data_IF_319389322811
#
_entry.id   IF_319389322811
#
_cell.length_a   1.000
_cell.length_b   1.000
_cell.length_c   1.000
_cell.angle_alpha   90.00
_cell.angle_beta   90.00
_cell.angle_gamma   90.00
#
_symmetry.space_group_name_H-M   'P 1'
#
loop_
_entity.id
_entity.type
_entity.pdbx_description
1 polymer ?
#
# COMPACT_ATOMS: atom_id res chain seq x y z
N UNK A 1 -2.10 10.75 8.77
CA UNK A 1 -2.42 9.69 9.08
C UNK A 1 -2.98 9.54 10.53
N UNK A 2 -3.67 9.41 11.49
CA UNK A 2 -4.27 9.20 12.73
C UNK A 2 -3.70 8.82 13.43
N UNK A 3 -3.13 8.34 14.33
CA UNK A 3 -2.70 7.55 15.70
C UNK A 3 -3.99 7.15 16.02
N UNK A 4 -4.47 5.52 16.68
CA UNK A 4 -5.48 4.54 16.54
C UNK A 4 -6.02 5.25 17.68
N UNK A 5 -5.15 5.63 18.55
CA UNK A 5 -5.94 6.72 19.97
C UNK A 5 -6.46 8.02 19.73
N UNK A 6 -5.97 8.47 18.33
CA UNK A 6 -7.08 9.81 18.05
C UNK A 6 -6.36 11.04 18.12
N UNK A 7 -4.81 10.94 19.27
CA UNK A 7 -4.47 11.53 19.93
C UNK A 7 -3.18 11.93 18.67
N UNK A 8 -2.57 11.69 18.18
CA UNK A 8 -1.57 12.02 16.51
C UNK A 8 -1.78 12.37 15.60
N UNK A 9 -1.14 13.13 14.71
CA UNK A 9 -1.39 12.52 13.43
C UNK A 9 0.31 12.76 12.57
N UNK A 10 0.66 11.77 11.95
CA UNK A 10 1.76 11.72 10.93
C UNK A 10 1.52 12.10 9.90
N UNK A 11 1.93 12.69 9.35
CA UNK A 11 2.58 13.78 8.14
C UNK A 11 3.54 13.17 7.32
N UNK A 12 3.38 13.26 6.31
CA UNK A 12 4.88 13.42 4.93
C UNK A 12 4.70 14.37 4.91
N UNK A 13 5.33 15.60 5.11
CA UNK A 13 5.45 17.35 4.64
C UNK A 13 6.84 17.33 3.99
N UNK A 14 6.36 18.67 3.05
CA UNK A 14 7.64 19.21 1.76
C UNK A 14 7.76 18.21 0.86
N UNK A 15 7.07 17.16 0.36
CA UNK A 15 7.52 16.19 -0.62
C UNK A 15 7.87 16.95 -1.65
N UNK A 16 9.75 17.43 -2.07
CA UNK A 16 10.31 17.30 -3.07
C UNK A 16 11.34 16.07 -3.05
N UNK A 17 11.30 15.63 -4.46
CA UNK A 17 11.85 14.34 -4.39
C UNK A 17 13.47 14.25 -4.24
N UNK A 18 14.05 15.34 -3.89
CA UNK A 18 15.50 15.37 -3.57
C UNK A 18 15.90 16.39 -2.29
N UNK A 19 14.85 17.05 -1.97
CA UNK A 19 15.68 18.01 -0.59
C UNK A 19 13.98 18.12 -0.18
N UNK A 20 14.21 19.03 1.25
CA UNK A 20 13.06 19.24 2.30
C UNK A 20 12.51 18.49 2.96
N UNK A 21 11.88 17.31 2.21
CA UNK A 21 10.77 16.35 2.84
C UNK A 21 11.06 16.13 4.28
N UNK A 22 10.11 16.08 4.86
CA UNK A 22 10.07 15.87 6.70
C UNK A 22 9.10 14.17 6.63
N UNK A 23 9.15 13.74 7.67
CA UNK A 23 8.32 13.10 8.66
C UNK A 23 8.06 13.84 9.72
N UNK A 24 7.10 14.19 9.70
CA UNK A 24 6.34 14.75 11.32
C UNK A 24 5.05 14.10 12.08
N UNK A 25 4.86 14.52 13.15
CA UNK A 25 4.20 14.02 14.26
C UNK A 25 3.58 15.38 14.87
N UNK A 26 2.14 15.97 14.45
CA UNK A 26 1.33 16.82 15.05
C UNK A 26 0.64 15.92 16.53
N UNK A 27 1.03 16.10 17.74
CA UNK A 27 0.22 15.84 18.78
C UNK A 27 -1.15 17.09 18.97
N UNK A 28 -2.42 16.23 19.54
CA UNK A 28 -3.66 17.28 19.73
C UNK A 28 -3.41 18.35 20.19
N UNK A 29 -3.91 19.36 20.51
CA UNK A 29 -3.28 20.87 21.11
C UNK A 29 -2.12 21.41 21.68
N UNK A 30 -1.23 20.44 20.84
CA UNK A 30 0.19 21.32 20.78
C UNK A 30 0.03 22.26 19.38
N UNK A 31 1.42 22.97 19.37
CA UNK A 31 1.12 24.44 18.69
C UNK A 31 2.34 23.98 17.35
N UNK A 32 2.74 23.29 17.65
CA UNK A 32 3.60 22.92 16.29
C UNK A 32 3.71 21.27 16.14
N UNK A 33 3.87 20.92 15.23
CA UNK A 33 4.34 19.48 14.71
C UNK A 33 6.23 19.15 15.25
N UNK A 34 6.12 17.94 15.62
CA UNK A 34 7.92 17.96 15.73
C UNK A 34 8.36 16.72 14.80
N UNK A 35 9.39 17.09 13.96
CA UNK A 35 10.24 16.04 12.53
C UNK A 35 10.42 15.36 13.46
N UNK A 36 10.66 14.06 12.87
CA UNK A 36 10.58 12.47 13.38
C UNK A 36 11.96 12.29 12.57
N UNK A 37 11.95 12.48 11.11
CA UNK A 37 13.28 12.66 9.87
C UNK A 37 13.36 13.38 8.74
N UNK A 38 14.17 12.93 8.09
CA UNK A 38 14.46 14.13 7.22
C UNK A 38 14.70 14.00 5.90
N UNK A 39 14.84 12.48 5.71
CA UNK A 39 14.89 12.06 4.58
C UNK A 39 14.24 10.97 4.31
N UNK A 40 12.92 11.21 4.59
CA UNK A 40 11.91 10.90 3.31
C UNK A 40 12.49 10.33 2.26
N UNK A 41 12.14 9.26 1.88
CA UNK A 41 12.15 8.23 0.33
C UNK A 41 11.17 8.43 -0.25
N UNK A 42 10.58 7.67 -1.14
CA UNK A 42 9.67 7.75 -2.39
C UNK A 42 8.44 7.25 -1.81
N UNK A 43 7.66 7.64 -1.09
CA UNK A 43 6.47 7.29 -0.59
C UNK A 43 5.51 7.98 -0.45
N UNK A 44 3.79 7.59 -0.17
CA UNK A 44 2.80 8.81 -0.01
C UNK A 44 2.13 8.64 1.82
N UNK A 45 2.07 7.49 2.03
CA UNK A 45 1.03 7.49 3.22
C UNK A 45 2.50 6.56 4.27
N UNK A 46 2.55 7.49 5.28
CA UNK A 46 3.33 6.59 6.53
C UNK A 46 2.59 5.76 7.32
N UNK A 47 2.69 4.85 8.28
CA UNK A 47 2.08 4.41 8.92
C UNK A 47 2.11 4.83 10.68
N UNK A 48 1.53 4.26 11.56
CA UNK A 48 1.67 3.45 12.72
C UNK A 48 1.72 2.32 13.16
N UNK A 49 2.39 2.08 14.14
CA UNK A 49 2.12 0.57 15.09
C UNK A 49 1.11 0.64 15.46
N UNK A 50 0.66 -0.83 15.78
CA UNK A 50 -0.81 -0.86 17.10
C UNK A 50 -0.39 -0.07 17.96
N UNK A 51 0.35 -0.28 18.66
CA UNK A 51 0.79 0.93 19.70
C UNK A 51 0.92 1.79 20.12
N UNK A 52 0.87 2.82 19.00
CA UNK A 52 1.47 3.82 18.50
C UNK A 52 3.16 4.78 18.65
N UNK A 53 3.82 3.72 19.32
CA UNK A 53 4.49 3.72 19.75
C UNK A 53 6.13 4.21 18.86
N UNK A 54 5.69 3.13 17.58
CA UNK A 54 6.83 3.09 16.28
C UNK A 54 5.80 3.62 15.13
N UNK A 55 6.66 4.02 14.13
CA UNK A 55 5.78 4.45 13.36
C UNK A 55 7.32 3.61 11.71
N UNK A 56 6.20 3.43 10.21
CA UNK A 56 6.75 2.42 9.53
C UNK A 56 6.70 4.20 8.25
N UNK A 57 8.03 3.99 7.46
CA UNK A 57 8.21 5.29 6.85
C UNK A 57 8.86 5.11 5.35
N UNK A 58 8.86 5.55 4.40
CA UNK A 58 10.08 5.21 3.56
C UNK A 58 11.53 6.19 3.68
N UNK A 59 13.02 5.54 4.12
CA UNK A 59 13.65 6.53 4.42
C UNK A 59 14.63 6.40 2.82
N UNK A 60 15.18 7.49 2.08
CA UNK A 60 16.57 7.57 1.45
C UNK A 60 17.22 7.87 1.83
N UNK A 61 18.55 6.93 1.41
CA UNK A 61 20.18 7.06 2.20
C UNK A 61 20.72 7.89 1.56
N UNK A 62 21.65 9.00 2.25
CA UNK A 62 22.73 9.85 1.64
C UNK A 62 22.65 9.02 0.52
N UNK A 63 22.94 10.08 -0.54
CA UNK A 63 23.60 10.25 -1.53
C UNK A 63 24.74 10.14 -2.10
N UNK A 64 25.45 9.29 -2.28
CA UNK A 64 27.02 9.18 -2.69
C UNK A 64 27.26 9.94 -3.63
N UNK A 65 27.77 10.89 -3.81
CA UNK A 65 28.37 12.08 -4.82
C UNK A 65 27.43 13.30 -5.09
N UNK A 66 28.20 13.75 -5.85
CA UNK A 66 27.68 15.54 -6.09
C UNK A 66 26.44 15.11 -7.71
N UNK A 67 26.57 14.13 -7.98
CA UNK A 67 25.56 13.94 -9.26
C UNK A 67 25.13 12.51 -9.31
N UNK A 68 24.26 12.09 -8.23
CA UNK A 68 23.45 10.72 -8.39
C UNK A 68 22.89 10.31 -9.77
N UNK A 69 22.91 9.04 -10.28
CA UNK A 69 22.02 8.40 -10.89
C UNK A 69 21.09 7.59 -10.84
N UNK A 70 20.21 7.27 -11.17
CA UNK A 70 18.72 6.55 -10.43
C UNK A 70 19.28 5.12 -10.04
N UNK A 71 20.60 4.88 -10.34
CA UNK A 71 21.01 3.37 -10.08
C UNK A 71 21.84 3.46 -8.05
N UNK A 72 22.24 4.86 -8.15
CA UNK A 72 22.57 5.41 -6.38
C UNK A 72 22.22 5.83 -5.90
N UNK A 73 20.00 5.83 -6.26
CA UNK A 73 18.94 6.09 -4.91
C UNK A 73 18.76 4.70 -4.63
N UNK A 74 18.29 4.38 -3.29
CA UNK A 74 17.84 3.38 -2.54
C UNK A 74 16.43 4.12 -1.94
N UNK A 75 15.32 2.97 -1.82
CA UNK A 75 14.67 3.25 -0.43
C UNK A 75 14.46 2.36 0.54
N UNK A 76 14.72 2.48 1.89
CA UNK A 76 14.51 1.86 2.85
C UNK A 76 13.30 1.61 3.41
N UNK A 77 12.38 0.64 3.20
CA UNK A 77 11.18 0.25 4.19
C UNK A 77 11.85 0.38 5.70
N UNK A 78 11.76 1.54 6.75
CA UNK A 78 11.82 1.69 7.70
C UNK A 78 10.68 1.29 8.88
N UNK A 79 10.84 0.65 9.89
CA UNK A 79 10.24 0.92 11.26
C UNK A 79 11.18 1.48 12.87
N UNK A 80 10.56 2.27 13.14
CA UNK A 80 11.28 3.29 13.93
C UNK A 80 10.53 4.29 14.73
N UNK A 81 10.73 4.05 16.36
CA UNK A 81 10.40 4.54 17.58
C UNK A 81 10.16 6.01 17.39
N UNK A 82 8.78 6.66 17.67
CA UNK A 82 8.49 7.93 17.48
C UNK A 82 9.69 9.08 18.48
N UNK A 83 9.80 8.67 19.43
CA UNK A 83 11.28 9.35 20.05
C UNK A 83 12.45 9.89 19.33
N UNK A 84 12.60 8.85 18.32
CA UNK A 84 13.78 8.56 17.61
C UNK A 84 15.02 7.67 18.10
N UNK A 85 14.49 6.92 19.33
CA UNK A 85 15.49 6.13 20.11
C UNK A 85 16.38 5.36 19.30
N UNK A 86 15.34 4.36 18.29
CA UNK A 86 15.89 3.25 17.42
C UNK A 86 15.38 3.33 16.25
N UNK A 87 15.78 2.75 15.13
CA UNK A 87 15.27 2.27 13.77
C UNK A 87 15.23 0.86 13.20
N UNK A 88 14.69 0.64 12.66
CA UNK A 88 15.22 -0.74 11.92
C UNK A 88 14.77 -0.76 10.21
N UNK A 89 16.03 -1.08 9.97
CA UNK A 89 15.74 -1.52 7.96
C UNK A 89 14.68 -2.81 8.22
N UNK A 90 13.43 -2.87 7.21
CA UNK A 90 12.91 -3.99 6.89
C UNK A 90 13.33 -4.52 5.62
N UNK A 91 13.48 -3.33 4.67
CA UNK A 91 13.85 -3.78 3.14
C UNK A 91 14.36 -2.80 2.20
N UNK A 92 15.15 -2.93 1.80
CA UNK A 92 15.85 -2.59 0.72
C UNK A 92 15.81 -2.50 -0.55
N UNK A 93 15.02 -1.35 -1.59
CA UNK A 93 14.45 -1.27 -2.31
C UNK A 93 15.48 -0.10 -3.45
N UNK A 94 15.47 -0.56 -4.81
CA UNK A 94 15.91 0.41 -5.68
C UNK A 94 14.97 2.14 -6.10
N UNK A 95 15.20 2.88 -6.16
CA UNK A 95 15.14 4.12 -6.69
C UNK A 95 13.59 3.72 -7.58
N UNK A 96 12.75 4.08 -6.48
CA UNK A 96 11.23 3.62 -6.37
C UNK A 96 10.41 3.72 -5.85
N UNK A 97 8.85 4.35 -6.72
CA UNK A 97 7.71 4.59 -5.19
C UNK A 97 7.04 3.26 -4.69
N UNK A 98 7.29 3.75 -3.19
CA UNK A 98 6.42 2.60 -2.76
C UNK A 98 5.23 2.85 -1.82
N UNK A 99 4.88 1.82 -2.27
CA UNK A 99 3.16 2.47 -1.82
C UNK A 99 3.14 0.62 -0.42
N UNK A 100 2.86 1.60 0.68
CA UNK A 100 2.38 0.41 2.00
C UNK A 100 1.91 0.83 2.26
N UNK A 101 0.94 -0.51 3.53
CA UNK A 101 -0.27 -0.14 4.01
C UNK A 101 0.29 -1.51 5.18
N UNK A 102 0.02 -0.90 6.63
CA UNK A 102 -0.01 -1.70 7.99
C UNK A 102 -1.54 -2.98 7.67
N UNK A 103 -1.17 -3.83 8.02
CA UNK A 103 -2.49 -4.89 8.32
C UNK A 103 -3.13 -4.02 9.28
N UNK A 104 -4.89 -4.08 9.42
CA UNK A 104 -5.32 -4.16 10.44
C UNK A 104 -5.66 -4.13 11.93
N UNK A 105 -5.04 -5.39 11.84
CA UNK A 105 -5.13 -5.90 13.23
C UNK A 105 -3.65 -6.48 13.80
N UNK A 106 -3.18 -6.09 12.99
CA UNK A 106 -1.18 -6.72 13.39
C UNK A 106 -0.66 -5.43 12.72
N UNK A 107 0.90 -5.94 13.34
CA UNK A 107 1.74 -4.63 12.37
C UNK A 107 2.71 -5.40 11.32
N UNK A 108 2.36 -6.38 10.87
CA UNK A 108 2.44 -6.59 9.21
C UNK A 108 2.36 -5.64 8.02
N UNK A 109 3.48 -5.19 7.55
CA UNK A 109 3.16 -4.28 6.13
C UNK A 109 3.26 -4.82 4.80
N UNK A 110 2.21 -4.48 4.05
CA UNK A 110 1.76 -5.12 2.53
C UNK A 110 2.59 -3.98 1.95
N UNK A 111 3.45 -3.91 1.13
CA UNK A 111 3.99 -3.08 0.28
C UNK A 111 4.10 -3.11 -1.28
N UNK A 112 3.72 -2.15 -2.49
CA UNK A 112 4.37 -2.29 -3.36
C UNK A 112 5.35 -1.54 -4.13
N UNK A 113 6.02 -1.95 -4.85
CA UNK A 113 7.10 -0.94 -5.93
C UNK A 113 6.63 -0.49 -7.05
N UNK A 114 6.72 0.55 -7.30
CA UNK A 114 6.19 1.78 -8.85
C UNK A 114 7.74 2.42 -9.31
N UNK A 115 7.92 2.12 -10.68
CA UNK A 115 8.62 2.98 -10.93
C UNK A 115 10.17 2.13 -11.41
N UNK A 116 10.79 2.55 -12.16
CA UNK A 116 11.18 3.21 -13.16
C UNK A 116 12.30 2.96 -14.20
N UNK A 117 12.97 1.88 -14.09
CA UNK A 117 13.47 0.80 -15.12
C UNK A 117 12.65 -0.75 -15.47
N UNK A 118 12.66 -0.63 -16.89
CA UNK A 118 11.95 -1.96 -17.47
C UNK A 118 12.72 -3.35 -17.53
N UNK A 119 11.65 -3.66 -16.52
CA UNK A 119 12.81 -5.62 -16.40
C UNK A 119 11.58 -6.71 -15.93
N UNK A 120 11.61 -6.20 -14.54
CA UNK A 120 10.83 -7.09 -13.90
C UNK A 120 9.55 -7.31 -12.78
N UNK A 121 10.25 -5.82 -11.96
CA UNK A 121 10.17 -5.64 -10.38
C UNK A 121 8.66 -4.84 -10.66
N UNK A 122 8.15 -4.11 -11.83
CA UNK A 122 7.31 -3.52 -11.51
C UNK A 122 6.12 -3.87 -11.32
N UNK A 123 5.36 -2.97 -10.02
CA UNK A 123 4.07 -3.40 -9.42
C UNK A 123 4.31 -4.97 -8.69
N UNK A 124 5.44 -5.33 -8.13
CA UNK A 124 5.49 -6.33 -7.08
C UNK A 124 4.90 -6.07 -5.73
N UNK A 125 4.47 -7.23 -5.14
CA UNK A 125 4.01 -6.84 -3.86
C UNK A 125 4.40 -8.02 -2.79
N UNK A 126 5.00 -7.24 -1.55
CA UNK A 126 5.77 -7.60 -0.85
C UNK A 126 5.00 -7.63 0.83
N UNK A 127 5.68 -8.60 1.53
CA UNK A 127 4.81 -8.42 2.69
C UNK A 127 6.35 -8.44 3.61
N UNK A 128 6.05 -8.01 4.97
CA UNK A 128 6.70 -7.63 6.09
C UNK A 128 6.34 -8.10 7.08
N UNK A 129 6.80 -9.05 7.47
CA UNK A 129 5.87 -10.20 8.71
C UNK A 129 6.21 -9.62 10.11
N UNK A 130 5.95 -9.83 11.56
CA UNK A 130 6.23 -8.71 12.62
C UNK A 130 7.86 -9.11 12.93
N UNK A 131 8.31 -10.02 12.88
CA UNK A 131 9.52 -10.15 12.86
C UNK A 131 10.28 -8.83 12.06
N UNK A 132 9.78 -8.14 10.70
CA UNK A 132 10.40 -7.48 10.23
C UNK A 132 11.27 -8.30 9.12
N UNK A 133 10.93 -9.41 8.69
CA UNK A 133 11.08 -9.96 7.28
C UNK A 133 10.76 -10.14 6.36
N UNK A 134 11.24 -8.95 5.09
CA UNK A 134 10.51 -9.02 4.17
C UNK A 134 10.25 -9.96 2.71
N UNK A 135 9.29 -10.63 2.52
CA UNK A 135 9.25 -11.35 1.76
C UNK A 135 7.88 -11.22 0.36
N UNK A 136 8.90 -11.26 -0.92
CA UNK A 136 7.91 -10.86 -2.30
C UNK A 136 6.61 -12.27 -2.40
N UNK A 137 5.54 -11.52 -2.13
CA UNK A 137 4.46 -12.41 -2.36
C UNK A 137 3.79 -12.66 -3.78
N UNK A 138 4.02 -12.27 -4.69
CA UNK A 138 3.51 -12.16 -6.10
C UNK A 138 4.61 -12.76 -7.11
N UNK A 139 4.39 -13.28 -8.45
CA UNK A 139 5.17 -13.51 -9.55
C UNK A 139 6.35 -12.42 -9.71
N UNK A 140 7.67 -12.36 -10.17
CA UNK A 140 7.79 -11.78 -11.03
C UNK A 140 7.53 -11.37 -12.44
N UNK A 141 7.46 -10.11 -12.56
CA UNK A 141 6.71 -9.50 -13.67
C UNK A 141 4.99 -9.85 -13.97
N UNK A 142 4.30 -9.92 -12.70
CA UNK A 142 3.23 -10.10 -12.22
C UNK A 142 2.44 -8.34 -12.43
N UNK A 143 2.52 -7.82 -12.78
CA UNK A 143 1.87 -5.82 -12.41
C UNK A 143 0.92 -5.71 -12.16
N UNK A 144 1.20 -5.86 -10.69
CA UNK A 144 0.24 -5.25 -9.46
C UNK A 144 -0.21 -3.63 -9.26
N UNK A 145 -1.10 -3.33 -9.29
CA UNK A 145 -1.66 -2.28 -9.62
C UNK A 145 -2.43 -1.24 -8.60
N UNK A 146 -2.82 -1.99 -7.63
CA UNK A 146 -2.86 -1.69 -6.09
C UNK A 146 -3.62 -3.32 -5.24
N UNK A 147 -3.67 -3.14 -3.82
CA UNK A 147 -3.71 -4.15 -2.83
C UNK A 147 -4.71 -3.32 -1.66
N UNK A 148 -5.28 -4.31 -0.84
CA UNK A 148 -6.36 -4.18 0.50
C UNK A 148 -6.12 -5.18 1.51
N UNK A 149 -5.46 -5.22 2.52
CA UNK A 149 -5.88 -6.22 3.14
C UNK A 149 -7.19 -6.65 3.72
N UNK A 150 -7.97 -7.83 4.22
CA UNK A 150 -9.04 -8.18 4.84
C UNK A 150 -9.27 -7.62 6.13
N UNK A 151 -10.51 -7.03 6.28
CA UNK A 151 -10.65 -6.45 7.79
C UNK A 151 -10.21 -7.16 8.93
N UNK A 152 -10.32 -8.67 9.01
CA UNK A 152 -9.32 -9.35 10.20
C UNK A 152 -7.61 -9.15 9.72
N UNK A 153 -7.05 -8.74 8.79
CA UNK A 153 -5.57 -8.69 8.48
C UNK A 153 -5.36 -10.04 7.88
N UNK A 154 -5.94 -11.25 8.08
CA UNK A 154 -5.08 -12.53 7.63
C UNK A 154 -5.62 -12.58 5.46
N UNK A 155 -5.70 -11.93 5.06
CA UNK A 155 -5.73 -11.87 3.93
C UNK A 155 -5.27 -10.25 2.97
N UNK A 156 -5.02 -10.50 1.82
CA UNK A 156 -4.83 -9.30 0.77
C UNK A 156 -5.26 -10.00 -0.32
N UNK A 157 -6.15 -9.09 -0.71
CA UNK A 157 -6.45 -9.16 -2.10
C UNK A 157 -5.91 -7.95 -2.95
N UNK A 158 -5.60 -8.46 -4.03
CA UNK A 158 -4.56 -7.31 -5.23
C UNK A 158 -5.04 -7.25 -6.60
N UNK A 159 -5.08 -6.47 -7.29
CA UNK A 159 -5.39 -6.16 -8.74
C UNK A 159 -4.01 -6.28 -9.15
N UNK A 160 -3.97 -7.22 -10.36
CA UNK A 160 -3.43 -7.58 -11.29
C UNK A 160 -3.22 -7.14 -12.78
N UNK A 161 -2.58 -6.30 -13.47
CA UNK A 161 -2.89 -6.49 -15.30
C UNK A 161 -2.22 -6.93 -16.04
N UNK A 162 -2.46 -7.95 -16.69
CA UNK A 162 -1.58 -8.62 -17.62
C UNK A 162 -1.18 -7.40 -18.70
N UNK A 163 -0.11 -7.55 -19.45
CA UNK A 163 -0.02 -6.79 -21.13
C UNK A 163 -0.24 -6.93 -21.81
N UNK A 164 -1.92 -6.52 -22.27
CA UNK A 164 -2.28 -6.59 -23.60
C UNK A 164 -2.41 -5.07 -24.59
N UNK A 165 -2.35 -5.68 -26.06
CA UNK A 165 -2.45 -4.37 -26.61
C UNK A 165 -4.18 -4.01 -26.87
N UNK A 166 -4.53 -4.67 -26.82
CA UNK A 166 -6.14 -4.54 -27.26
C UNK A 166 -7.16 -3.91 -26.27
N UNK A 167 -6.79 -4.55 -24.80
CA UNK A 167 -7.90 -3.78 -23.57
C UNK A 167 -6.92 -4.27 -22.25
N UNK A 168 -7.47 -3.45 -21.34
CA UNK A 168 -6.44 -3.69 -20.20
C UNK A 168 -7.64 -4.02 -19.20
N UNK A 169 -7.81 -5.50 -18.94
CA UNK A 169 -7.92 -6.47 -18.21
C UNK A 169 -7.47 -6.59 -16.60
N UNK A 170 -8.04 -6.58 -15.87
CA UNK A 170 -7.80 -7.06 -14.15
C UNK A 170 -7.61 -7.83 -13.62
N UNK A 171 -7.35 -8.77 -12.92
CA UNK A 171 -7.61 -10.13 -12.39
C UNK A 171 -7.49 -9.76 -11.02
N UNK A 172 -8.71 -9.82 -9.91
CA UNK A 172 -8.45 -10.38 -8.79
C UNK A 172 -7.75 -11.15 -7.70
N UNK A 173 -6.88 -11.14 -7.27
CA UNK A 173 -6.04 -12.37 -6.93
C UNK A 173 -6.11 -11.98 -5.29
N UNK A 174 -6.35 -12.76 -4.24
CA UNK A 174 -6.15 -13.36 -3.01
C UNK A 174 -5.18 -13.87 -2.28
N UNK A 175 -3.92 -13.54 -2.12
CA UNK A 175 -3.10 -13.53 -0.87
C UNK A 175 -3.48 -14.62 0.61
N UNK A 176 -3.81 -15.67 0.97
CA UNK A 176 -3.69 -16.06 2.43
C UNK A 176 -2.52 -15.49 3.01
N UNK A 177 -2.33 -14.81 4.12
CA UNK A 177 -0.76 -14.41 4.87
C UNK A 177 -0.51 -16.02 5.66
N UNK A 178 -1.44 -16.68 6.32
CA UNK A 178 -1.17 -17.87 7.14
C UNK A 178 -1.11 -19.19 6.06
N UNK A 179 -1.38 -19.01 5.08
CA UNK A 179 -0.63 -20.28 4.39
C UNK A 179 0.14 -19.99 2.87
N UNK A 180 0.28 -18.36 2.97
CA UNK A 180 1.62 -18.08 2.02
C UNK A 180 0.87 -18.82 0.29
N UNK A 181 -0.71 -18.44 0.03
CA UNK A 181 -0.92 -19.33 -0.48
C UNK A 181 -1.58 -18.01 -1.27
N UNK A 182 -1.45 -18.16 -3.14
CA UNK A 182 -2.52 -17.15 -3.86
C UNK A 182 -3.27 -17.92 -4.83
N UNK A 183 -4.57 -17.26 -4.67
CA UNK A 183 -5.32 -17.55 -5.64
C UNK A 183 -5.94 -16.52 -6.36
N UNK A 184 -6.26 -16.76 -7.86
CA UNK A 184 -6.71 -15.30 -8.98
C UNK A 184 -8.36 -16.06 -8.85
N UNK A 185 -9.18 -15.09 -8.53
CA UNK A 185 -10.24 -15.44 -8.54
C UNK A 185 -10.99 -14.80 -10.42
N UNK A 186 -11.23 -13.71 -11.00
CA UNK A 186 -12.18 -13.19 -11.70
C UNK A 186 -11.19 -12.56 -12.39
N UNK A 187 -11.38 -12.41 -13.93
CA UNK A 187 -11.01 -11.08 -14.73
C UNK A 187 -12.09 -10.02 -15.48
N UNK A 188 -11.77 -8.86 -15.09
CA UNK A 188 -12.92 -7.96 -15.79
C UNK A 188 -12.06 -6.79 -16.31
N UNK A 189 -12.89 -5.87 -17.34
CA UNK A 189 -13.15 -4.81 -18.09
C UNK A 189 -13.42 -3.50 -16.85
N UNK A 190 -12.09 -3.37 -16.18
CA UNK A 190 -12.34 -2.21 -15.31
C UNK A 190 -13.14 -1.00 -15.85
N UNK A 191 -14.33 -0.16 -15.32
CA UNK A 191 -14.57 0.85 -15.64
C UNK A 191 -13.48 1.88 -15.33
N UNK A 192 -13.27 3.29 -15.96
CA UNK A 192 -12.38 4.28 -15.63
C UNK A 192 -12.63 4.73 -14.62
N UNK A 193 -13.57 5.23 -13.80
CA UNK A 193 -13.67 5.69 -12.72
C UNK A 193 -12.93 4.73 -11.59
N UNK A 194 -13.50 3.31 -11.28
CA UNK A 194 -12.85 2.37 -10.55
C UNK A 194 -11.13 2.46 -10.78
N UNK A 195 -10.39 2.58 -12.49
CA UNK A 195 -8.94 2.94 -12.19
C UNK A 195 -8.17 3.60 -11.89
N UNK A 196 -9.39 4.86 -11.46
CA UNK A 196 -8.46 6.36 -11.40
C UNK A 196 -8.28 6.42 -9.67
N UNK A 197 -9.65 5.42 -9.31
CA UNK A 197 -9.39 5.53 -7.88
C UNK A 197 -8.21 4.45 -7.10
N UNK A 198 -7.90 3.32 -8.19
CA UNK A 198 -6.51 2.74 -7.75
C UNK A 198 -4.97 3.39 -7.33
N UNK A 199 -5.26 4.87 -8.10
CA UNK A 199 -4.17 5.37 -8.16
C UNK A 199 -3.35 5.81 -6.92
N UNK A 200 -5.06 6.07 -5.71
CA UNK A 200 -4.92 6.55 -4.35
C UNK A 200 -5.26 6.13 -3.40
N UNK A 201 -5.17 4.41 -3.51
CA UNK A 201 -5.98 3.21 -2.59
C UNK A 201 -5.21 3.25 -1.44
N UNK A 202 -3.74 4.07 -1.27
CA UNK A 202 -3.52 3.90 0.03
C UNK A 202 -2.98 5.16 0.58
N UNK A 203 -3.72 6.03 0.00
CA UNK A 203 -4.08 7.64 1.06
C UNK A 203 -4.94 7.30 1.83
N UNK A 204 -6.20 6.55 1.16
CA UNK A 204 -7.74 6.44 1.84
C UNK A 204 -7.78 5.24 2.59
N UNK A 205 -7.01 4.31 2.88
CA UNK A 205 -7.15 3.01 3.13
C UNK A 205 -8.01 2.73 4.41
N UNK A 206 -7.75 4.09 5.59
CA UNK A 206 -8.81 4.15 6.55
C UNK A 206 -9.90 4.95 6.37
N UNK A 207 -10.57 5.09 5.00
CA UNK A 207 -11.53 5.53 4.81
C UNK A 207 -12.67 4.72 3.79
N UNK A 208 -12.50 4.20 3.01
CA UNK A 208 -13.40 3.35 2.29
C UNK A 208 -12.46 1.93 2.12
N UNK A 209 -12.87 1.08 1.55
CA UNK A 209 -12.66 -0.84 1.38
C UNK A 209 -12.94 -1.40 0.36
N UNK A 210 -12.83 -1.71 -0.52
CA UNK A 210 -13.80 -2.96 -1.44
C UNK A 210 -14.10 -4.47 -0.27
N UNK A 211 -13.28 -4.47 0.54
CA UNK A 211 -13.68 -5.30 1.49
C UNK A 211 -14.85 -5.23 1.94
N UNK A 212 -16.11 -5.83 1.82
CA UNK A 212 -17.07 -5.86 3.22
C UNK A 212 -16.81 -6.00 4.61
N UNK A 213 -17.54 -5.32 5.35
CA UNK A 213 -16.71 -5.38 7.14
C UNK A 213 -16.67 -7.10 7.57
N UNK A 214 -17.28 -8.30 7.30
CA UNK A 214 -16.85 -9.50 7.55
C UNK A 214 -16.28 -9.98 6.86
N UNK A 215 -15.45 -9.31 5.53
CA UNK A 215 -13.65 -9.70 4.73
C UNK A 215 -14.82 -10.82 3.80
N UNK A 216 -15.89 -11.04 3.52
CA UNK A 216 -16.47 -12.63 2.36
C UNK A 216 -16.61 -11.68 1.39
N UNK A 217 -16.45 -10.55 0.74
CA UNK A 217 -16.95 -9.93 -0.48
C UNK A 217 -16.35 -8.49 -0.72
N UNK A 218 -15.72 -8.81 -2.07
CA UNK A 218 -15.11 -7.51 -2.77
C UNK A 218 -16.24 -6.82 -3.44
N UNK A 219 -16.20 -5.39 -3.01
CA UNK A 219 -17.19 -4.42 -4.45
C UNK A 219 -15.77 -4.07 -5.23
N UNK A 220 -16.40 -4.18 -6.70
CA UNK A 220 -15.55 -3.33 -7.83
C UNK A 220 -16.54 -2.74 -9.00
N UNK A 221 -16.04 -1.95 -9.57
CA UNK A 221 -16.22 -1.22 -10.90
C UNK A 221 -16.03 -2.16 -12.25
N UNK A 222 -16.65 -2.53 -13.00
CA UNK A 222 -16.45 -2.92 -14.49
C UNK A 222 -17.02 -2.05 -15.33
N UNK A 223 -16.75 -1.86 -16.80
CA UNK A 223 -17.39 -1.40 -17.78
C UNK A 223 -18.60 -1.56 -17.71
N UNK A 224 -19.55 -2.04 -17.53
CA UNK A 224 -20.90 -2.65 -17.92
C UNK A 224 -21.46 -2.61 -16.28
N UNK A 225 -20.81 -2.04 -15.07
CA UNK A 225 -21.25 -2.35 -14.00
C UNK A 225 -21.02 -2.31 -12.58
N UNK A 226 -21.56 -2.68 -11.84
CA UNK A 226 -20.78 -2.74 -10.20
C UNK A 226 -20.90 -4.26 -9.73
N UNK A 227 -19.84 -4.96 -9.20
CA UNK A 227 -20.05 -6.06 -9.50
C UNK A 227 -19.92 -6.52 -7.32
N UNK A 228 -20.20 -7.30 -6.95
CA UNK A 228 -20.03 -8.23 -5.97
C UNK A 228 -18.79 -9.66 -6.22
N UNK A 229 -17.82 -9.64 -5.67
CA UNK A 229 -17.11 -11.36 -5.56
C UNK A 229 -17.17 -11.66 -4.46
N UNK A 230 -17.94 -12.37 -3.82
CA UNK A 230 -17.70 -13.62 -3.40
C UNK A 230 -16.06 -14.50 -2.64
N UNK A 231 -15.65 -14.17 -2.20
CA UNK A 231 -13.93 -14.34 -1.84
C UNK A 231 -14.20 -15.85 -1.53
N UNK A 232 -14.65 -16.81 -0.84
CA UNK A 232 -14.64 -18.26 -0.71
C UNK A 232 -14.83 -19.03 -2.26
N UNK A 233 -16.01 -18.48 -3.07
CA UNK A 233 -16.52 -18.94 -3.88
C UNK A 233 -15.77 -18.76 -5.69
N UNK A 234 -15.39 -17.46 -5.31
CA UNK A 234 -14.94 -16.44 -6.67
C UNK A 234 -15.85 -16.31 -8.09
N UNK A 235 -17.02 -16.39 -6.94
CA UNK A 235 -18.50 -16.02 -7.49
C UNK A 235 -18.51 -14.47 -8.05
N UNK A 236 -18.69 -14.02 -9.35
CA UNK A 236 -19.10 -12.35 -9.01
C UNK A 236 -20.84 -12.41 -9.83
N UNK A 237 -21.33 -11.07 -8.92
CA UNK A 237 -22.49 -11.02 -9.37
C UNK A 237 -22.92 -9.39 -9.67
N UNK A 238 -23.64 -9.26 -10.31
CA UNK A 238 -23.89 -7.83 -10.87
C UNK A 238 -25.00 -7.01 -9.77
N UNK A 239 -24.31 -6.34 -9.21
CA UNK A 239 -25.86 -5.26 -7.88
C UNK A 239 -25.72 -4.39 -8.47
N UNK A 240 -25.58 -3.61 -9.34
CA UNK A 240 -26.47 -1.81 -9.76
C UNK A 240 -25.55 -1.87 -11.23
N UNK A 241 -26.02 -0.62 -12.02
CA UNK A 241 -25.35 0.32 -12.67
C UNK A 241 -24.59 0.90 -12.26
N UNK A 242 -23.42 1.56 -12.86
CA UNK A 242 -22.71 2.39 -12.39
C UNK A 242 -21.31 1.91 -12.30
N UNK A 243 -20.72 3.35 -12.30
CA UNK A 243 -18.73 3.06 -12.34
C UNK A 243 -17.95 2.35 -11.18
N UNK A 244 -18.86 2.43 -10.18
CA UNK A 244 -17.84 2.11 -9.06
C UNK A 244 -18.24 2.07 -7.25
N UNK A 245 -18.40 1.42 -6.74
CA UNK A 245 -18.70 1.26 -5.40
C UNK A 245 -18.22 1.24 -4.30
N UNK A 246 -18.34 1.33 -3.17
CA UNK A 246 -17.23 0.84 -1.88
C UNK A 246 -18.16 0.96 -0.85
N UNK A 247 -17.67 -0.23 -0.01
CA UNK A 247 -17.80 -0.43 1.66
C UNK A 247 -17.96 0.45 2.44
N UNK A 248 -18.63 1.35 3.20
CA UNK A 248 -18.71 2.26 4.14
C UNK A 248 -18.39 1.75 5.88
N UNK A 249 -17.26 1.94 5.74
CA UNK A 249 -17.41 1.78 7.48
C UNK A 249 -16.52 0.32 7.71
N UNK A 250 -15.05 0.42 8.07
CA UNK A 250 -13.86 -0.58 8.50
C UNK A 250 -13.47 -0.04 10.21
#
# INVERSE_FOLDING_TARGET
MWSRDSRSLLMHVNGHQFDGGRVEIYRLGATRSSTIANDPGFFFAPAWTLDNDEVFYVTQPPIAGARPTGEDLANHVVRMFVDGAASQVLSEEPASLIRMVRAPTNNQVAYMIQGVDSGSIRGSLSLIDENGEATLITDLGLNVLTFFWSPDGKQIAYLSQRPSSVSVLQTWHIFDVDSETTRSLTTFQPSDTFVRFQLFFDAFVDSFSPWSSDGTCLLYGSDDGVYTLDVAAGQTTRIADGEWGVWIGG
#
